data_IF_248371358957
#
_entry.id   IF_248371358957
#
_cell.length_a   1.000
_cell.length_b   1.000
_cell.length_c   1.000
_cell.angle_alpha   90.00
_cell.angle_beta   90.00
_cell.angle_gamma   90.00
#
_symmetry.space_group_name_H-M   'P 1'
#
loop_
_entity.id
_entity.type
_entity.pdbx_description
1 polymer ?
#
# COMPACT_ATOMS: atom_id res chain seq x y z
N UNK A 1 -34.82 21.94 45.66
CA UNK A 1 -34.15 23.08 45.04
C UNK A 1 -32.99 22.97 44.80
N UNK A 2 -32.13 21.89 44.30
CA UNK A 2 -30.77 21.76 43.74
C UNK A 2 -30.47 21.25 42.42
N UNK A 3 -29.99 22.25 41.78
CA UNK A 3 -29.55 21.78 40.71
C UNK A 3 -28.38 21.92 40.50
N UNK A 4 -27.90 20.59 40.33
CA UNK A 4 -26.31 20.11 40.14
C UNK A 4 -26.31 20.21 38.43
N UNK A 5 -25.06 21.30 38.63
CA UNK A 5 -24.70 21.73 36.83
C UNK A 5 -23.52 20.30 37.15
N UNK A 6 -24.04 19.82 35.82
CA UNK A 6 -23.10 18.47 35.35
C UNK A 6 -21.84 19.60 34.58
N UNK A 7 -20.68 19.67 35.11
CA UNK A 7 -19.12 20.26 34.11
C UNK A 7 -19.09 19.52 33.39
N UNK A 8 -18.85 20.14 31.82
CA UNK A 8 -18.32 19.11 30.94
C UNK A 8 -17.05 18.60 30.95
N UNK A 9 -16.26 18.69 32.00
CA UNK A 9 -14.90 18.24 31.93
C UNK A 9 -14.79 16.94 32.46
N UNK A 10 -16.12 16.09 32.09
CA UNK A 10 -15.72 14.53 32.75
C UNK A 10 -16.17 13.84 31.01
N UNK A 11 -16.15 14.44 29.24
CA UNK A 11 -16.53 13.85 28.75
C UNK A 11 -14.66 14.00 27.81
N UNK A 12 -13.76 14.15 28.07
CA UNK A 12 -12.39 14.36 27.57
C UNK A 12 -11.33 13.41 28.09
N UNK A 13 -12.41 12.74 29.41
CA UNK A 13 -11.51 11.81 30.23
C UNK A 13 -11.62 10.01 29.65
N UNK A 14 -12.29 9.91 28.40
CA UNK A 14 -12.74 8.46 27.97
C UNK A 14 -11.89 8.13 26.32
N UNK A 15 -10.99 8.97 25.77
CA UNK A 15 -10.45 9.02 25.16
C UNK A 15 -8.83 7.96 25.52
N UNK A 16 -8.64 8.18 26.00
CA UNK A 16 -6.95 8.10 26.95
C UNK A 16 -7.53 6.10 27.04
N UNK A 17 -7.03 5.52 26.52
CA UNK A 17 -6.81 3.90 27.29
C UNK A 17 -7.37 2.36 26.20
N UNK A 18 -7.45 2.80 24.36
CA UNK A 18 -7.26 1.46 23.53
C UNK A 18 -6.09 1.02 23.45
N UNK A 19 -5.85 -0.08 23.71
CA UNK A 19 -4.79 -0.78 23.99
C UNK A 19 -4.38 -0.46 22.02
N UNK A 20 -3.48 -0.26 21.96
CA UNK A 20 -2.98 -0.73 19.86
C UNK A 20 -2.45 -1.74 20.01
N UNK A 21 -3.69 -2.36 19.06
CA UNK A 21 -3.81 -3.71 18.83
C UNK A 21 -3.23 -4.19 17.23
N UNK A 22 -1.86 -4.32 18.10
CA UNK A 22 -1.05 -5.15 16.31
C UNK A 22 -2.15 -5.76 15.19
N UNK A 23 -2.01 -5.51 14.02
CA UNK A 23 -2.80 -6.06 12.74
C UNK A 23 -1.65 -7.18 12.43
N UNK A 24 -1.00 -6.25 11.84
CA UNK A 24 0.23 -7.05 11.16
C UNK A 24 1.53 -6.59 11.84
N UNK A 25 2.35 -8.09 11.78
CA UNK A 25 3.72 -7.85 12.28
C UNK A 25 4.63 -8.41 11.36
N UNK A 26 5.80 -7.74 11.42
CA UNK A 26 6.46 -8.34 10.35
C UNK A 26 8.31 -8.25 11.46
N UNK A 27 8.33 -9.54 11.60
CA UNK A 27 9.39 -9.84 12.28
C UNK A 27 10.98 -10.79 11.72
N UNK A 28 11.80 -9.90 11.73
CA UNK A 28 13.18 -9.96 11.10
C UNK A 28 12.85 -10.47 9.34
N UNK A 29 11.60 -9.94 8.52
CA UNK A 29 11.48 -10.52 7.43
C UNK A 29 12.65 -10.20 6.65
N UNK A 30 13.42 -11.22 5.57
CA UNK A 30 13.80 -11.35 4.68
C UNK A 30 13.62 -11.94 3.44
N UNK A 31 14.03 -11.27 2.45
CA UNK A 31 13.61 -12.14 0.94
C UNK A 31 14.86 -12.19 0.13
N UNK A 32 15.00 -13.55 -0.63
CA UNK A 32 16.55 -13.64 -1.24
C UNK A 32 15.87 -14.16 -2.60
N UNK A 33 16.15 -13.49 -3.81
CA UNK A 33 15.59 -14.69 -4.81
C UNK A 33 16.85 -15.04 -5.34
N UNK A 34 16.34 -15.81 -6.47
CA UNK A 34 17.89 -16.94 -7.14
C UNK A 34 17.62 -16.88 -8.41
N UNK A 35 18.02 -16.16 -9.32
CA UNK A 35 17.86 -15.80 -10.84
C UNK A 35 19.08 -16.85 -11.57
N UNK A 36 19.02 -17.61 -12.22
CA UNK A 36 19.60 -18.32 -13.46
C UNK A 36 20.31 -17.56 -14.64
N UNK A 37 21.43 -17.46 -14.48
CA UNK A 37 22.32 -16.91 -15.53
C UNK A 37 22.17 -17.69 -16.99
N UNK A 38 22.09 -17.36 -18.08
CA UNK A 38 22.29 -17.81 -19.42
C UNK A 38 23.60 -18.91 -19.29
N UNK A 39 24.25 -18.44 -17.98
CA UNK A 39 25.34 -20.00 -18.40
C UNK A 39 25.08 -20.89 -17.18
N UNK A 40 23.87 -21.15 -17.03
CA UNK A 40 23.75 -21.66 -16.00
C UNK A 40 24.30 -21.78 -14.29
N UNK A 41 24.35 -21.20 -14.11
CA UNK A 41 25.09 -20.58 -12.77
C UNK A 41 23.63 -19.53 -12.07
N UNK A 42 23.32 -20.14 -10.94
CA UNK A 42 22.61 -19.24 -10.27
C UNK A 42 23.00 -17.92 -9.28
N UNK A 43 22.62 -16.56 -9.92
CA UNK A 43 22.96 -15.68 -8.84
C UNK A 43 22.20 -15.53 -8.11
N UNK A 44 22.36 -15.57 -6.55
CA UNK A 44 21.22 -14.88 -5.42
C UNK A 44 21.73 -13.58 -5.34
N UNK A 45 19.76 -12.47 -5.17
CA UNK A 45 20.26 -11.86 -4.19
C UNK A 45 19.07 -11.17 -3.21
N UNK A 46 19.25 -10.28 -2.45
CA UNK A 46 18.29 -9.94 -0.97
C UNK A 46 17.64 -8.66 -1.50
N UNK A 47 16.42 -9.22 -1.80
CA UNK A 47 15.50 -7.91 -2.23
C UNK A 47 14.98 -6.96 -0.68
N UNK A 48 15.17 -7.92 0.32
CA UNK A 48 14.65 -7.51 1.62
C UNK A 48 15.64 -7.77 3.03
N UNK A 49 15.57 -7.17 3.97
CA UNK A 49 16.37 -8.05 4.89
C UNK A 49 16.03 -7.54 6.18
N UNK A 50 16.31 -7.78 7.23
CA UNK A 50 15.73 -7.82 8.21
C UNK A 50 14.65 -7.34 8.86
N UNK A 51 13.66 -6.92 7.59
CA UNK A 51 12.32 -6.22 7.94
C UNK A 51 11.80 -6.37 9.19
N UNK A 52 11.86 -5.34 10.21
CA UNK A 52 11.15 -5.23 11.57
C UNK A 52 9.91 -4.12 11.47
N UNK A 53 8.65 -4.63 11.50
CA UNK A 53 7.89 -3.65 11.67
C UNK A 53 6.23 -3.64 12.04
N UNK A 54 6.02 -2.85 12.93
CA UNK A 54 4.16 -3.78 12.94
C UNK A 54 3.19 -2.21 12.45
N UNK A 55 2.08 -2.85 11.70
CA UNK A 55 1.04 -2.54 11.25
C UNK A 55 -0.35 -2.29 12.52
N UNK A 56 -0.72 -1.38 12.75
CA UNK A 56 -1.81 -1.11 13.61
C UNK A 56 -3.21 -1.52 13.68
N UNK A 57 -4.00 -2.25 14.06
CA UNK A 57 -5.43 -2.20 13.30
C UNK A 57 -6.46 -0.82 12.93
N UNK A 58 -6.85 -0.73 11.86
CA UNK A 58 -7.29 0.36 11.49
C UNK A 58 -6.35 1.46 10.95
N UNK A 59 -5.05 1.59 11.06
CA UNK A 59 -4.16 2.11 10.51
C UNK A 59 -4.07 2.35 9.33
N UNK A 60 -3.75 3.27 8.36
CA UNK A 60 -3.03 3.72 7.31
C UNK A 60 -1.61 3.68 7.36
N UNK A 61 -1.03 3.17 7.14
CA UNK A 61 0.56 2.74 6.73
C UNK A 61 0.85 3.02 5.47
N UNK A 62 1.72 4.06 5.49
CA UNK A 62 2.57 4.36 3.86
C UNK A 62 3.85 3.53 4.47
N UNK A 63 4.58 3.39 3.29
CA UNK A 63 5.43 2.71 2.85
C UNK A 63 6.31 3.44 1.81
N UNK A 64 7.03 4.17 1.79
CA UNK A 64 7.94 4.82 0.79
C UNK A 64 9.86 4.58 0.50
N UNK A 65 10.38 4.70 -0.34
CA UNK A 65 11.28 4.00 -0.73
C UNK A 65 11.73 4.11 -1.87
N UNK A 66 13.20 4.39 -2.52
CA UNK A 66 13.37 4.23 -3.80
C UNK A 66 13.32 3.03 -4.86
N UNK A 67 13.03 3.15 -6.21
CA UNK A 67 13.01 2.25 -7.07
C UNK A 67 13.74 1.14 -6.96
N UNK A 68 12.79 -0.08 -7.14
CA UNK A 68 13.83 -1.27 -6.69
C UNK A 68 14.40 -1.85 -5.37
N UNK A 69 13.80 -1.09 -4.57
CA UNK A 69 13.85 -1.46 -2.94
C UNK A 69 13.40 -2.74 -2.01
N UNK A 70 12.69 -2.92 -2.89
CA UNK A 70 11.70 -4.36 -2.54
C UNK A 70 10.31 -4.32 -2.00
N UNK A 71 10.03 -3.07 -2.03
CA UNK A 71 8.71 -2.50 -1.26
C UNK A 71 7.44 -3.52 -2.11
N UNK A 72 7.21 -3.70 -3.77
CA UNK A 72 6.58 -4.52 -3.76
C UNK A 72 6.47 -6.18 -3.49
N UNK A 73 8.30 -6.72 -3.16
CA UNK A 73 8.41 -7.53 -2.58
C UNK A 73 7.77 -7.81 -1.05
N UNK A 74 7.98 -6.93 -0.52
CA UNK A 74 7.46 -6.96 0.97
C UNK A 74 5.39 -7.29 0.96
N UNK A 75 5.11 -6.26 0.15
CA UNK A 75 3.70 -6.83 -0.68
C UNK A 75 3.28 -7.73 -0.57
N UNK A 76 3.82 -8.33 -1.75
CA UNK A 76 3.93 -9.86 -2.31
C UNK A 76 4.17 -10.57 -1.01
N UNK A 77 4.68 -10.56 0.01
CA UNK A 77 4.94 -11.14 1.23
C UNK A 77 4.07 -11.48 2.20
N UNK A 78 3.00 -10.25 2.21
CA UNK A 78 2.40 -9.77 3.25
C UNK A 78 0.97 -10.28 2.69
N UNK A 79 0.80 -10.05 1.48
CA UNK A 79 -0.36 -11.25 0.30
C UNK A 79 -0.21 -12.63 0.27
N UNK A 80 1.01 -12.85 0.60
CA UNK A 80 1.15 -14.35 0.75
C UNK A 80 1.45 -15.06 -0.43
N UNK A 81 1.64 -14.13 -1.37
CA UNK A 81 1.64 -14.82 -2.96
C UNK A 81 3.48 -15.27 -3.04
N UNK A 82 4.30 -14.88 -2.24
CA UNK A 82 5.40 -15.45 -1.99
C UNK A 82 5.78 -15.35 -0.22
N UNK A 83 6.82 -16.71 -0.13
CA UNK A 83 7.13 -17.12 1.30
C UNK A 83 8.34 -15.82 1.85
N UNK A 84 8.59 -15.74 2.77
CA UNK A 84 9.90 -15.00 3.26
C UNK A 84 11.22 -16.59 3.53
N UNK A 85 12.40 -16.18 3.08
CA UNK A 85 13.63 -16.36 2.93
C UNK A 85 13.92 -16.67 5.01
N UNK A 86 13.40 -16.09 5.43
CA UNK A 86 14.16 -15.91 6.86
C UNK A 86 12.78 -15.05 7.61
N UNK A 87 12.63 -15.20 8.82
CA UNK A 87 11.55 -14.40 9.61
C UNK A 87 10.17 -14.76 9.42
N UNK A 88 9.21 -13.82 10.07
CA UNK A 88 7.85 -14.55 10.19
C UNK A 88 7.03 -13.04 9.87
N UNK A 89 6.16 -13.22 8.81
CA UNK A 89 4.38 -12.28 9.00
C UNK A 89 3.51 -13.04 9.48
N UNK A 90 3.21 -12.01 10.51
CA UNK A 90 1.20 -12.27 11.13
C UNK A 90 0.76 -11.60 11.01
N UNK A 91 -0.12 -12.02 10.58
CA UNK A 91 -1.99 -11.25 10.62
C UNK A 91 -2.57 -11.82 12.08
N UNK A 92 -2.98 -10.46 12.88
CA UNK A 92 -3.59 -11.10 13.98
C UNK A 92 -3.25 -12.37 14.92
N UNK A 93 -1.79 -12.33 15.07
CA UNK A 93 -0.76 -13.27 15.76
C UNK A 93 -0.59 -14.56 15.04
N UNK A 94 -1.63 -14.66 13.59
CA UNK A 94 -1.64 -16.18 12.84
C UNK A 94 -0.69 -15.70 11.48
N UNK A 95 0.84 -16.91 11.68
CA UNK A 95 1.14 -16.57 10.79
C UNK A 95 0.30 -16.84 9.58
N UNK A 96 1.08 -16.05 8.31
CA UNK A 96 0.54 -15.94 6.70
C UNK A 96 1.13 -17.47 6.13
N UNK A 97 0.76 -17.79 6.11
CA UNK A 97 1.17 -19.34 4.99
C UNK A 97 0.71 -19.46 3.35
N UNK A 98 -0.34 -18.40 2.77
CA UNK A 98 -0.65 -18.28 1.73
C UNK A 98 -1.57 -17.10 1.56
N UNK A 99 -2.26 -16.99 -0.22
CA UNK A 99 -3.32 -16.17 -0.39
C UNK A 99 -4.59 -16.40 0.44
N UNK A 100 -5.12 -15.35 1.18
CA UNK A 100 -6.52 -15.49 1.25
C UNK A 100 -6.98 -14.57 1.62
N UNK A 101 -8.86 -14.07 1.61
CA UNK A 101 -9.68 -13.42 1.35
C UNK A 101 -9.75 -12.89 2.76
N UNK A 102 -8.77 -12.56 3.64
CA UNK A 102 -8.31 -11.53 4.32
C UNK A 102 -7.48 -10.87 4.53
N UNK A 103 -7.33 -10.26 3.10
CA UNK A 103 -5.70 -9.37 2.69
C UNK A 103 -6.41 -8.95 0.98
N UNK A 104 -6.53 -7.92 0.88
CA UNK A 104 -7.11 -7.47 -0.30
C UNK A 104 -6.02 -6.65 -0.98
N UNK A 105 -5.74 -6.68 -2.51
CA UNK A 105 -4.52 -6.40 -3.18
C UNK A 105 -4.96 -5.36 -4.18
N UNK A 106 -4.86 -4.14 -4.09
CA UNK A 106 -4.95 -3.39 -5.96
C UNK A 106 -3.53 -3.14 -6.06
N UNK A 107 -3.45 -3.82 -7.61
CA UNK A 107 -1.78 -3.48 -7.94
C UNK A 107 -2.05 -2.02 -9.39
N UNK A 108 -0.97 -2.02 -9.38
CA UNK A 108 -0.11 -0.51 -9.91
C UNK A 108 -0.72 -0.58 -11.00
N UNK A 109 -0.83 -1.76 -11.95
CA UNK A 109 -1.79 -1.90 -13.45
C UNK A 109 -2.81 -1.95 -13.23
N UNK A 110 -4.19 -1.96 -12.33
CA UNK A 110 -4.74 -2.24 -12.13
C UNK A 110 -5.91 -3.97 -12.11
N UNK A 111 -4.84 -4.76 -12.92
CA UNK A 111 -5.06 -6.02 -13.12
C UNK A 111 -6.08 -6.20 -13.15
N UNK A 112 -6.97 -5.61 -13.68
CA UNK A 112 -8.60 -5.75 -13.93
C UNK A 112 -9.49 -7.00 -15.01
N UNK A 113 -9.56 -8.24 -15.10
CA UNK A 113 -10.16 -8.97 -16.16
C UNK A 113 -10.76 -8.46 -17.05
N UNK A 114 -10.26 -8.27 -18.29
CA UNK A 114 -10.42 -7.83 -19.57
C UNK A 114 -11.92 -8.24 -19.64
N UNK A 115 -12.10 -9.03 -19.91
CA UNK A 115 -13.48 -10.30 -20.32
C UNK A 115 -14.63 -9.97 -19.58
N UNK A 116 -14.38 -9.14 -18.35
CA UNK A 116 -15.52 -8.93 -17.32
C UNK A 116 -15.78 -7.22 -17.36
N UNK A 117 -17.14 -7.31 -17.24
CA UNK A 117 -17.61 -4.89 -17.24
C UNK A 117 -16.96 -5.19 -15.67
N UNK A 118 -17.36 -3.96 -15.39
CA UNK A 118 -17.03 -3.52 -14.07
C UNK A 118 -17.72 -3.71 -12.49
N UNK A 119 -18.94 -4.49 -13.08
CA UNK A 119 -19.72 -4.97 -12.24
C UNK A 119 -19.03 -6.42 -11.43
N UNK A 120 -19.00 -7.36 -13.10
CA UNK A 120 -18.14 -8.50 -12.96
C UNK A 120 -16.72 -8.36 -12.36
N UNK A 121 -15.97 -7.48 -12.38
CA UNK A 121 -15.05 -7.48 -12.10
C UNK A 121 -15.13 -7.24 -10.35
N UNK A 122 -15.42 -6.48 -9.52
CA UNK A 122 -16.23 -6.43 -8.31
C UNK A 122 -17.21 -7.26 -7.93
N UNK A 123 -17.65 -8.36 -8.94
CA UNK A 123 -18.21 -9.62 -8.04
C UNK A 123 -17.09 -10.36 -7.64
N UNK A 124 -16.41 -10.76 -8.61
CA UNK A 124 -15.24 -11.85 -8.62
C UNK A 124 -14.86 -12.10 -6.72
N UNK A 125 -14.39 -11.45 -6.05
CA UNK A 125 -14.06 -11.59 -4.83
C UNK A 125 -15.15 -12.48 -4.14
N UNK A 126 -16.14 -11.82 -4.74
CA UNK A 126 -17.88 -12.06 -3.96
C UNK A 126 -18.17 -13.69 -4.17
N UNK A 127 -17.79 -13.96 -5.68
CA UNK A 127 -17.64 -15.32 -5.94
C UNK A 127 -16.84 -16.32 -5.21
N UNK A 128 -15.37 -15.91 -5.25
CA UNK A 128 -15.09 -16.50 -4.10
C UNK A 128 -15.51 -16.78 -2.64
N UNK A 129 -15.89 -15.83 -2.33
CA UNK A 129 -16.85 -16.24 -1.16
C UNK A 129 -18.02 -17.28 -1.25
N UNK A 130 -18.28 -17.36 -2.21
CA UNK A 130 -19.76 -18.04 -2.90
C UNK A 130 -21.15 -17.10 -2.21
N UNK A 131 -20.84 -16.12 -2.31
CA UNK A 131 -22.21 -15.09 -1.96
C UNK A 131 -23.01 -15.56 -3.35
N UNK A 132 -24.16 -15.53 -2.07
CA UNK A 132 -25.26 -15.63 -3.81
C UNK A 132 -25.59 -14.76 -5.17
N UNK A 133 -25.62 -14.93 -5.58
CA UNK A 133 -25.41 -14.22 -7.44
C UNK A 133 -26.34 -12.62 -6.65
N UNK A 134 -27.35 -12.96 -6.18
CA UNK A 134 -28.44 -11.42 -6.62
C UNK A 134 -27.61 -10.70 -5.23
N UNK A 135 -27.24 -10.97 -3.98
CA UNK A 135 -26.26 -10.77 -2.80
C UNK A 135 -25.39 -9.93 -3.44
N UNK A 136 -24.31 -10.95 -3.94
CA UNK A 136 -23.71 -10.57 -4.67
C UNK A 136 -23.59 -8.93 -5.94
N UNK A 137 -24.86 -8.96 -6.51
CA UNK A 137 -24.88 -7.70 -7.49
C UNK A 137 -24.86 -7.04 -6.53
N UNK A 138 -25.85 -7.11 -5.47
CA UNK A 138 -26.27 -5.49 -4.77
C UNK A 138 -25.07 -5.53 -4.09
N UNK A 139 -24.39 -5.96 -3.40
CA UNK A 139 -22.76 -5.40 -3.02
C UNK A 139 -21.89 -4.73 -3.70
N UNK A 140 -21.79 -5.33 -5.16
CA UNK A 140 -20.92 -4.91 -6.13
C UNK A 140 -21.64 -3.65 -6.86
N UNK A 141 -22.61 -3.73 -6.69
CA UNK A 141 -23.42 -2.52 -7.33
C UNK A 141 -23.10 -1.06 -6.03
N UNK A 142 -23.41 -1.67 -4.94
CA UNK A 142 -23.23 -0.66 -3.98
C UNK A 142 -21.53 0.09 -3.81
N UNK A 143 -20.62 -0.80 -4.35
CA UNK A 143 -19.00 -0.80 -4.32
C UNK A 143 -18.90 -0.05 -5.14
N UNK A 144 -19.54 0.14 -6.68
CA UNK A 144 -19.30 1.17 -7.33
C UNK A 144 -20.16 2.02 -7.34
N UNK A 145 -21.25 2.77 -6.25
CA UNK A 145 -21.85 3.45 -6.31
C UNK A 145 -20.84 4.42 -4.81
N UNK A 146 -20.07 3.36 -4.57
CA UNK A 146 -19.08 3.94 -3.09
C UNK A 146 -17.68 4.85 -3.84
N UNK A 147 -17.68 4.03 -4.97
CA UNK A 147 -16.07 4.66 -5.67
C UNK A 147 -16.81 5.92 -6.90
N UNK A 148 -18.23 6.31 -6.97
CA UNK A 148 -18.73 7.29 -7.68
C UNK A 148 -18.64 6.75 -9.39
N UNK A 149 -18.98 5.31 -9.48
CA UNK A 149 -19.18 4.82 -10.64
C UNK A 149 -20.35 4.53 -11.48
N UNK A 150 -21.46 4.60 -10.72
CA UNK A 150 -22.71 4.77 -11.01
C UNK A 150 -22.90 4.88 -12.37
N UNK A 151 -23.57 3.98 -13.21
CA UNK A 151 -23.61 4.20 -14.60
C UNK A 151 -23.23 3.76 -15.41
N UNK A 152 -22.28 3.39 -14.86
CA UNK A 152 -20.31 2.47 -15.60
C UNK A 152 -20.54 0.85 -15.62
N UNK A 153 -21.61 0.24 -14.76
CA UNK A 153 -21.47 -0.90 -14.27
C UNK A 153 -21.03 -2.40 -15.75
N UNK A 154 -21.72 -1.42 -16.54
CA UNK A 154 -21.69 -2.56 -18.12
C UNK A 154 -20.49 -1.99 -18.95
N UNK A 155 -19.63 -1.54 -18.53
CA UNK A 155 -18.65 -1.09 -19.06
C UNK A 155 -17.33 -1.69 -19.26
N UNK A 156 -16.76 -2.63 -19.83
CA UNK A 156 -15.41 -3.54 -20.05
C UNK A 156 -14.44 -2.41 -19.54
N UNK A 157 -13.58 -3.03 -19.42
CA UNK A 157 -11.91 -1.85 -18.85
C UNK A 157 -11.39 -0.98 -19.98
N UNK A 158 -11.71 -1.62 -21.24
CA UNK A 158 -10.89 -0.58 -22.61
C UNK A 158 -11.77 0.43 -22.67
N UNK A 159 -13.19 0.74 -22.16
CA UNK A 159 -13.99 1.76 -22.31
C UNK A 159 -14.11 2.89 -20.96
N UNK A 160 -13.08 2.44 -20.00
CA UNK A 160 -12.98 2.86 -18.78
C UNK A 160 -11.98 3.55 -19.13
N UNK A 161 -11.91 5.15 -17.93
CA UNK A 161 -10.46 5.85 -18.22
C UNK A 161 -9.49 5.42 -17.12
N UNK A 162 -8.20 5.57 -17.14
CA UNK A 162 -7.51 5.35 -16.01
C UNK A 162 -7.75 5.50 -14.46
N UNK A 163 -8.31 6.58 -14.24
CA UNK A 163 -8.99 6.56 -12.57
C UNK A 163 -10.21 5.78 -12.72
N UNK A 164 -10.93 5.42 -13.41
CA UNK A 164 -12.48 4.30 -13.54
C UNK A 164 -11.87 3.49 -12.87
N UNK A 165 -10.75 2.41 -14.27
CA UNK A 165 -10.05 1.73 -13.88
C UNK A 165 -9.66 1.47 -12.22
N UNK A 166 -9.25 2.21 -11.89
CA UNK A 166 -8.23 2.40 -10.48
C UNK A 166 -9.47 2.14 -9.68
N UNK A 167 -10.70 3.19 -9.52
CA UNK A 167 -11.84 2.75 -8.49
C UNK A 167 -12.16 1.52 -8.82
N UNK A 168 -12.47 0.94 -10.28
CA UNK A 168 -13.27 -0.50 -10.13
C UNK A 168 -11.96 -1.38 -9.48
N UNK A 169 -10.64 -1.18 -9.52
CA UNK A 169 -9.59 -2.32 -8.74
C UNK A 169 -9.53 -2.29 -7.27
N UNK A 170 -10.19 -0.67 -6.40
CA UNK A 170 -10.21 -0.19 -5.29
C UNK A 170 -11.74 -1.24 -4.87
N UNK A 171 -13.32 -0.90 -5.46
CA UNK A 171 -14.31 -1.70 -5.56
C UNK A 171 -14.29 -2.82 -5.10
N UNK A 172 -13.58 -3.58 -6.34
CA UNK A 172 -12.97 -4.59 -6.24
C UNK A 172 -12.33 -5.86 -4.80
N UNK A 173 -11.05 -4.85 -4.69
CA UNK A 173 -11.02 -5.34 -3.48
C UNK A 173 -11.50 -4.70 -2.21
N UNK A 174 -12.39 -3.70 -2.22
CA UNK A 174 -13.14 -3.69 -0.93
C UNK A 174 -14.45 -4.59 -0.67
N UNK A 175 -15.02 -5.11 -1.75
CA UNK A 175 -16.29 -5.73 -2.20
C UNK A 175 -16.77 -6.62 -1.02
N UNK A 176 -15.07 -7.73 -0.71
CA UNK A 176 -15.15 -8.82 -0.42
C UNK A 176 -15.06 -8.51 0.85
N UNK A 177 -14.90 -7.85 1.82
CA UNK A 177 -14.67 -6.87 2.96
C UNK A 177 -13.25 -7.27 3.50
N UNK A 178 -12.14 -7.47 3.24
CA UNK A 178 -10.54 -7.84 3.81
C UNK A 178 -10.69 -7.18 4.77
N UNK A 179 -9.91 -7.76 5.91
CA UNK A 179 -9.16 -7.45 7.00
C UNK A 179 -8.01 -6.10 6.78
N UNK A 180 -7.39 -6.57 5.76
CA UNK A 180 -6.46 -5.78 5.44
C UNK A 180 -6.13 -5.44 3.94
N UNK A 181 -5.94 -3.94 3.45
CA UNK A 181 -6.05 -3.55 1.86
C UNK A 181 -4.31 -3.26 1.70
N UNK A 182 -4.04 -4.02 0.59
CA UNK A 182 -2.26 -3.58 0.37
C UNK A 182 -3.04 -2.57 -1.19
N UNK A 183 -2.03 -1.43 -1.21
CA UNK A 183 -2.05 -0.68 -2.74
C UNK A 183 -0.73 -0.75 -2.81
N UNK A 184 -0.30 -1.40 -4.33
CA UNK A 184 0.95 -0.68 -4.53
C UNK A 184 1.00 0.17 -5.81
N UNK A 185 1.65 1.45 -5.11
CA UNK A 185 1.71 2.36 -6.16
C UNK A 185 0.60 2.59 -6.93
N UNK A 186 -1.23 2.70 -6.43
CA UNK A 186 -2.57 2.53 -7.03
C UNK A 186 -2.34 3.95 -7.88
N UNK A 187 -1.67 5.19 -7.75
CA UNK A 187 -2.13 6.54 -8.51
C UNK A 187 -0.67 6.66 -9.33
N UNK A 188 0.58 5.89 -9.58
CA UNK A 188 0.96 6.22 -10.33
C UNK A 188 0.80 6.82 -11.56
N UNK A 189 -0.21 6.57 -12.59
CA UNK A 189 -0.48 6.65 -13.64
C UNK A 189 -1.67 7.37 -14.19
N UNK A 190 -1.81 8.36 -12.91
CA UNK A 190 -2.85 9.20 -12.83
C UNK A 190 -2.30 10.51 -13.08
N UNK A 191 -2.78 11.25 -14.20
CA UNK A 191 -2.56 13.25 -14.06
C UNK A 191 -3.41 13.45 -12.12
N UNK A 192 -2.25 14.45 -12.15
CA UNK A 192 -2.71 15.40 -10.81
C UNK A 192 -3.75 15.52 -10.15
N UNK A 193 -4.76 16.12 -11.14
CA UNK A 193 -6.11 16.40 -10.58
C UNK A 193 -7.10 14.69 -10.30
N UNK A 194 -6.95 13.82 -10.98
CA UNK A 194 -7.82 12.73 -10.91
C UNK A 194 -6.50 12.47 -9.60
N UNK A 195 -5.26 12.50 -9.35
CA UNK A 195 -4.86 11.37 -8.34
C UNK A 195 -5.14 12.27 -7.05
N UNK A 196 -5.63 13.64 -6.68
CA UNK A 196 -5.88 14.23 -5.53
C UNK A 196 -7.09 14.28 -5.37
N UNK A 197 -8.23 13.85 -6.24
CA UNK A 197 -9.62 13.46 -5.75
C UNK A 197 -9.66 11.86 -5.41
N UNK A 198 -9.10 11.34 -5.84
CA UNK A 198 -8.92 9.77 -5.36
C UNK A 198 -8.35 9.16 -4.12
N UNK A 199 -7.14 10.41 -3.75
CA UNK A 199 -6.48 10.50 -2.55
C UNK A 199 -7.56 10.63 -1.21
N UNK A 200 -8.88 11.79 -1.65
CA UNK A 200 -9.39 12.46 -0.92
C UNK A 200 -10.95 11.56 -0.86
N UNK A 201 -10.92 10.99 -1.87
CA UNK A 201 -12.15 9.26 -1.55
C UNK A 201 -11.61 8.45 -0.84
N UNK A 202 -9.92 8.02 -0.57
CA UNK A 202 -9.50 6.61 -0.17
C UNK A 202 -9.62 7.41 1.25
N UNK A 203 -9.33 8.39 1.66
CA UNK A 203 -9.18 8.80 2.64
C UNK A 203 -10.79 8.82 3.45
N UNK A 204 -11.85 9.05 2.45
CA UNK A 204 -13.72 9.27 3.56
C UNK A 204 -13.93 7.54 2.99
N UNK A 205 -13.26 6.60 2.09
CA UNK A 205 -13.44 5.15 2.61
C UNK A 205 -12.80 5.14 4.14
N UNK A 206 -11.64 4.95 3.97
CA UNK A 206 -11.02 4.48 5.26
C UNK A 206 -11.27 4.99 6.49
N UNK A 207 -11.74 6.32 6.39
CA UNK A 207 -12.49 6.91 7.74
C UNK A 207 -13.77 5.73 8.03
N UNK A 208 -14.77 5.93 7.23
CA UNK A 208 -15.57 5.12 7.54
C UNK A 208 -15.66 3.74 7.60
N UNK A 209 -14.58 3.29 6.96
CA UNK A 209 -14.38 1.23 7.11
C UNK A 209 -13.31 1.03 8.14
N UNK A 210 -13.01 2.11 8.44
CA UNK A 210 -11.65 1.63 9.54
C UNK A 210 -10.49 0.54 8.71
N UNK A 211 -10.52 -0.08 7.76
CA UNK A 211 -9.67 -0.69 8.00
C UNK A 211 -8.65 -0.36 7.90
N UNK A 212 -7.64 -1.81 8.00
CA UNK A 212 -6.50 -1.63 7.81
C UNK A 212 -5.65 -1.50 6.33
N UNK A 213 -4.69 -0.08 6.27
CA UNK A 213 -4.50 -0.08 5.06
C UNK A 213 -2.80 -0.40 4.82
N UNK A 214 -2.08 -0.88 3.68
CA UNK A 214 -0.88 -0.75 3.84
C UNK A 214 -0.15 0.06 2.32
N UNK A 215 -0.34 1.03 2.29
CA UNK A 215 0.18 1.70 0.87
C UNK A 215 1.25 1.80 0.67
N UNK A 216 1.74 1.39 -0.47
CA UNK A 216 3.19 2.02 -1.31
C UNK A 216 3.21 2.92 -1.98
N UNK A 217 4.29 3.96 -2.25
CA UNK A 217 4.19 4.95 -2.65
C UNK A 217 5.28 5.40 -3.45
N UNK A 218 6.01 5.98 -4.06
CA UNK A 218 7.36 6.99 -4.02
C UNK A 218 7.13 8.50 -4.03
N UNK A 219 5.68 9.06 -3.80
CA UNK A 219 5.59 10.24 -3.67
C UNK A 219 5.59 10.35 -1.83
N UNK A 220 6.25 11.87 -2.12
CA UNK A 220 6.47 11.78 -0.52
C UNK A 220 4.85 12.75 0.26
N UNK A 221 4.61 13.55 -0.83
CA UNK A 221 3.35 14.38 -0.38
C UNK A 221 2.19 13.44 -0.13
N UNK A 222 1.69 12.50 -1.62
CA UNK A 222 0.72 11.88 -0.88
C UNK A 222 0.65 10.88 0.28
N UNK A 223 2.16 10.48 0.83
CA UNK A 223 2.72 9.53 2.29
C UNK A 223 2.06 10.25 2.91
N UNK A 224 2.56 11.60 2.93
CA UNK A 224 2.32 12.77 4.46
C UNK A 224 0.41 13.34 4.37
N UNK A 225 -0.36 13.25 2.96
CA UNK A 225 -1.86 13.21 3.10
C UNK A 225 -2.18 11.81 3.41
N UNK A 226 -1.91 11.40 3.09
CA UNK A 226 -2.46 9.47 3.23
C UNK A 226 -2.22 8.66 4.72
N UNK A 227 -1.28 8.99 5.01
CA UNK A 227 -0.70 7.69 6.11
C UNK A 227 -0.62 8.73 7.66
N UNK A 228 -0.88 7.87 8.79
CA UNK A 228 -0.96 8.05 10.02
C UNK A 228 0.81 7.85 10.32
N UNK A 229 1.07 6.72 9.56
CA UNK A 229 2.74 6.71 10.00
C UNK A 229 2.98 6.43 8.30
N UNK A 230 4.63 6.55 8.26
CA UNK A 230 5.39 6.99 6.81
C UNK A 230 6.24 5.62 7.44
N UNK A 231 6.76 4.49 6.91
CA UNK A 231 8.25 3.58 7.16
C UNK A 231 8.73 4.09 5.51
N UNK A 232 9.74 4.31 6.01
CA UNK A 232 10.69 4.55 5.07
C UNK A 232 12.31 3.63 4.82
N UNK A 233 12.05 2.64 3.30
CA UNK A 233 13.05 2.05 3.08
C UNK A 233 14.10 2.37 3.14
N UNK A 234 15.07 1.41 3.00
CA UNK A 234 16.66 1.84 2.87
C UNK A 234 16.57 1.33 0.84
N UNK A 235 17.78 1.80 0.16
CA UNK A 235 18.02 0.78 -0.93
C UNK A 235 18.56 -0.43 -0.87
N UNK A 236 18.61 -0.78 -1.89
CA UNK A 236 18.85 -2.60 -2.01
C UNK A 236 19.68 -2.73 -1.08
N UNK A 237 19.73 -3.57 -0.10
CA UNK A 237 18.97 -4.78 0.08
C UNK A 237 17.98 -3.95 0.95
N UNK A 238 15.87 -3.99 0.98
CA UNK A 238 15.70 -2.92 1.71
C UNK A 238 15.18 -3.29 3.00
N UNK A 239 15.49 -2.54 3.79
CA UNK A 239 15.20 -2.25 4.92
C UNK A 239 14.52 -1.21 5.64
N UNK A 240 14.03 -1.42 6.69
CA UNK A 240 12.87 -0.28 7.44
C UNK A 240 14.70 0.82 8.16
N UNK A 241 14.33 2.05 7.20
CA UNK A 241 15.56 3.08 8.01
C UNK A 241 14.61 3.94 8.92
N UNK A 242 13.57 3.91 8.92
CA UNK A 242 13.22 4.81 9.92
C UNK A 242 11.28 4.89 9.84
N UNK A 243 10.41 5.03 10.42
CA UNK A 243 9.45 5.54 10.88
C UNK A 243 8.75 6.91 11.52
N UNK A 244 7.96 7.50 10.70
CA UNK A 244 7.67 8.58 11.33
C UNK A 244 5.81 8.39 11.03
N UNK A 245 5.34 9.16 12.48
CA UNK A 245 4.38 9.05 12.90
C UNK A 245 3.74 10.84 12.44
N UNK A 246 2.87 10.54 11.80
CA UNK A 246 2.18 12.08 11.05
C UNK A 246 1.21 12.32 11.94
N UNK A 247 1.01 13.87 12.63
CA UNK A 247 0.31 14.37 13.22
C UNK A 247 -1.20 14.36 13.02
N UNK A 248 -1.62 13.84 13.91
CA UNK A 248 -3.45 14.29 13.38
C UNK A 248 -3.97 15.40 13.09
N UNK A 249 -3.63 16.13 13.64
CA UNK A 249 -4.16 17.62 13.49
C UNK A 249 -3.78 18.57 12.02
N UNK A 250 -3.01 17.10 11.46
CA UNK A 250 -2.89 16.97 9.61
C UNK A 250 -4.17 17.20 8.87
N UNK A 251 -4.83 15.86 9.78
CA UNK A 251 -5.87 15.08 9.26
C UNK A 251 -7.40 15.49 9.38
N UNK A 252 -7.15 16.36 10.49
CA UNK A 252 -8.98 16.81 10.98
C UNK A 252 -8.62 18.74 11.11
N UNK A 253 -8.06 19.03 9.68
CA UNK A 253 -8.55 20.46 9.42
C UNK A 253 -9.22 20.21 7.92
N UNK A 254 -10.17 21.59 8.46
CA UNK A 254 -10.93 22.15 7.06
C UNK A 254 -9.89 23.10 5.73
N UNK A 255 -8.70 23.02 5.82
CA UNK A 255 -7.95 23.64 5.10
C UNK A 255 -6.85 22.10 4.24
N UNK A 256 -6.65 22.98 3.01
CA UNK A 256 -5.79 22.25 2.65
C UNK A 256 -4.77 22.07 3.37
N UNK A 257 -4.23 20.39 3.80
CA UNK A 257 -3.35 20.19 4.41
C UNK A 257 -1.62 20.78 3.95
N UNK A 258 -1.68 20.56 2.62
CA UNK A 258 -0.71 20.97 2.09
C UNK A 258 0.05 22.58 1.99
N UNK A 259 -1.07 23.37 2.90
CA UNK A 259 -0.68 24.55 3.14
C UNK A 259 -0.19 24.75 4.45
N UNK A 260 -0.27 23.84 5.12
CA UNK A 260 0.54 23.74 6.52
C UNK A 260 1.92 23.70 6.69
N UNK A 261 2.11 24.76 7.66
CA UNK A 261 3.76 24.46 7.87
C UNK A 261 4.11 23.61 8.07
N UNK A 262 3.05 22.47 9.46
CA UNK A 262 3.52 21.38 10.05
C UNK A 262 4.08 20.54 8.46
N UNK A 263 2.69 20.07 7.87
CA UNK A 263 2.88 19.37 6.19
C UNK A 263 4.55 19.78 5.45
N UNK A 264 4.87 20.95 5.32
CA UNK A 264 6.13 21.10 5.12
C UNK A 264 7.51 20.55 5.26
N UNK A 265 7.38 20.48 7.20
CA UNK A 265 8.72 20.42 7.60
C UNK A 265 8.30 18.65 7.79
N UNK A 266 7.02 18.10 8.10
CA UNK A 266 7.36 16.37 7.62
C UNK A 266 7.67 15.82 6.42
N UNK A 267 7.19 16.79 5.70
CA UNK A 267 7.51 16.75 3.88
C UNK A 267 9.25 16.31 3.97
N UNK A 268 9.84 17.89 4.49
CA UNK A 268 11.14 17.88 4.55
C UNK A 268 11.94 16.78 5.47
N UNK A 269 11.36 16.31 6.32
CA UNK A 269 12.21 14.83 7.20
C UNK A 269 12.20 14.16 6.25
N UNK A 270 10.65 13.67 5.61
CA UNK A 270 10.84 12.30 5.04
C UNK A 270 12.12 12.33 3.40
N UNK A 271 11.94 13.57 2.66
CA UNK A 271 12.59 14.04 1.97
C UNK A 271 14.28 13.66 2.53
N UNK A 272 14.67 14.15 3.08
CA UNK A 272 15.90 14.22 3.98
C UNK A 272 16.83 13.08 3.88
N UNK A 273 15.58 11.80 4.82
CA UNK A 273 16.09 10.21 5.11
C UNK A 273 15.82 9.71 3.14
N UNK A 274 14.89 9.93 2.88
CA UNK A 274 15.08 9.46 1.34
C UNK A 274 16.11 9.98 -0.03
N UNK A 275 16.34 10.98 0.24
CA UNK A 275 17.50 11.77 -0.47
C UNK A 275 18.56 10.93 -0.26
N UNK A 276 19.44 10.20 0.93
CA UNK A 276 20.34 9.72 1.10
C UNK A 276 20.56 7.93 0.29
N UNK A 277 19.13 7.29 0.53
CA UNK A 277 18.60 6.33 -0.01
C UNK A 277 18.80 6.14 -1.77
N UNK A 278 18.20 7.30 -1.83
CA UNK A 278 17.84 7.51 -3.72
C UNK A 278 19.16 7.55 -4.30
N UNK A 279 20.32 8.57 -3.43
CA UNK A 279 21.65 8.56 -4.12
C UNK A 279 22.50 7.26 -4.27
N UNK A 280 22.42 6.46 -2.39
CA UNK A 280 23.02 4.82 -2.89
C UNK A 280 22.42 4.09 -3.80
N UNK A 281 21.41 4.22 -3.91
CA UNK A 281 20.29 3.01 -5.37
C UNK A 281 20.95 3.80 -6.81
N UNK A 282 21.21 4.52 -6.92
CA UNK A 282 21.65 5.36 -8.11
C UNK A 282 23.26 4.72 -8.45
N UNK A 283 24.05 5.15 -7.11
CA UNK A 283 24.98 4.56 -7.51
C UNK A 283 25.19 2.96 -7.79
N UNK A 284 24.81 2.42 -7.14
CA UNK A 284 24.36 0.91 -7.28
C UNK A 284 24.22 0.85 -8.48
N UNK A 285 23.21 1.22 -9.34
CA UNK A 285 22.62 1.11 -10.46
C UNK A 285 23.57 1.32 -11.79
N UNK A 286 24.26 2.52 -11.31
CA UNK A 286 25.71 2.61 -12.17
C UNK A 286 26.60 1.83 -11.83
N UNK A 287 27.23 1.41 -10.90
CA UNK A 287 28.12 0.15 -11.16
C UNK A 287 27.63 -1.36 -11.46
N UNK A 288 26.31 -1.72 -11.52
CA UNK A 288 25.81 -3.25 -12.01
C UNK A 288 25.89 -2.54 -13.81
N UNK A 289 25.60 -1.68 -14.04
CA UNK A 289 25.13 -1.12 -15.53
C UNK A 289 26.99 -1.31 -16.27
N UNK A 290 27.59 -0.85 -15.12
CA UNK A 290 28.86 -0.92 -15.87
C UNK A 290 30.39 -2.47 -15.59
N UNK A 291 29.53 -3.13 -14.56
CA UNK A 291 30.16 -4.34 -14.83
C UNK A 291 29.62 -5.71 -16.18
N UNK A 292 28.18 -5.04 -16.31
CA UNK A 292 27.59 -5.43 -17.28
C UNK A 292 28.02 -5.21 -18.92
N UNK A 293 28.75 -3.70 -18.75
CA UNK A 293 29.24 -3.55 -19.81
C UNK A 293 30.58 -4.55 -20.21
N UNK A 294 31.26 -4.29 -18.82
CA UNK A 294 32.51 -4.93 -18.91
C UNK A 294 32.77 -5.86 -19.31
N UNK A 295 31.47 -6.85 -18.55
CA UNK A 295 31.53 -8.51 -18.75
C UNK A 295 30.94 -8.95 -20.58
N UNK A 296 30.20 -8.01 -20.77
CA UNK A 296 29.62 -8.16 -22.80
C UNK A 296 31.06 -7.50 -23.20
N UNK A 297 31.46 -6.43 -22.94
CA UNK A 297 32.73 -6.32 -23.87
C UNK A 297 34.24 -7.43 -24.01
N UNK A 298 34.69 -8.37 -22.48
CA UNK A 298 35.11 -9.58 -22.42
C UNK A 298 34.66 -11.08 -23.63
N UNK A 299 33.58 -10.91 -23.44
CA UNK A 299 32.63 -12.02 -24.43
C UNK A 299 32.85 -11.99 -25.63
N UNK A 300 32.65 -10.66 -26.45
CA UNK A 300 33.13 -10.22 -27.60
C UNK A 300 34.39 -10.15 -27.92
N UNK A 301 35.44 -9.99 -27.21
CA UNK A 301 36.62 -10.46 -27.48
C UNK A 301 37.33 -12.04 -27.25
N UNK A 302 36.89 -12.48 -26.84
CA UNK A 302 37.18 -13.87 -26.79
C UNK A 302 36.19 -15.21 -28.06
N UNK A 303 35.45 -14.65 -28.13
CA UNK A 303 34.23 -15.77 -29.45
C UNK A 303 34.52 -15.19 -30.42
#
# INVERSE_FOLDING_TARGET
LNERSDSPLRAASRAEGRAVTTKIQFNKVSKTFTVKEANGQGQTFTAIEDVTLDVREGEFMVIVGPSGCGKSTLLDLLGGLTKPSRGTITLDGAPIVGPALDRGIVFQQYALFPWRTALGNVEFGLEAKRIPAEQRRQIALDHLELVGLSGFEHRHPHELSGGMKQRVAIARSLAYDPDVLMMDEPFAALDAQTRETLQTELLGIWEKSRKTIVFITHGIDEAVVLGQRVAIMTSRPGRIKHVIDIPAELKQTDKDVRSLPEFGRIRHEIWSLLREEVLKAQDQEKRRRSNERAAAREVVLHG
#
